data_IF_238651704197
#
_entry.id   IF_238651704197
#
_cell.length_a   1.000
_cell.length_b   1.000
_cell.length_c   1.000
_cell.angle_alpha   90.00
_cell.angle_beta   90.00
_cell.angle_gamma   90.00
#
_symmetry.space_group_name_H-M   'P 1'
#
loop_
_entity.id
_entity.type
_entity.pdbx_description
1 polymer ?
#
# COMPACT_ATOMS: atom_id res chain seq x y z
N UNK A 1 -34.89 -9.68 -21.49
CA UNK A 1 -34.41 -8.55 -22.84
C UNK A 1 -35.72 -7.89 -22.71
N UNK A 2 -37.22 -8.26 -22.70
CA UNK A 2 -38.45 -6.99 -22.48
C UNK A 2 -38.14 -6.04 -21.44
N UNK A 3 -37.52 -6.31 -20.81
CA UNK A 3 -37.15 -5.18 -19.42
C UNK A 3 -36.65 -3.64 -19.55
N UNK A 4 -35.11 -4.44 -20.10
CA UNK A 4 -33.92 -3.70 -20.55
C UNK A 4 -34.47 -2.69 -21.46
N UNK A 5 -35.20 -2.86 -22.44
CA UNK A 5 -36.13 -2.06 -23.85
C UNK A 5 -37.07 -1.08 -22.96
N UNK A 6 -38.06 -1.47 -21.78
CA UNK A 6 -38.97 -0.56 -21.39
C UNK A 6 -37.90 0.44 -20.31
N UNK A 7 -37.26 0.58 -19.96
CA UNK A 7 -36.14 0.95 -19.06
C UNK A 7 -35.68 1.96 -20.14
N UNK A 8 -35.09 1.77 -21.16
CA UNK A 8 -34.23 2.40 -22.15
C UNK A 8 -35.70 3.14 -22.81
N UNK A 9 -36.83 3.22 -22.95
CA UNK A 9 -37.96 3.96 -23.29
C UNK A 9 -38.40 4.72 -22.46
N UNK A 10 -38.34 4.46 -21.61
CA UNK A 10 -38.77 5.52 -20.28
C UNK A 10 -37.63 6.92 -20.25
N UNK A 11 -36.39 6.03 -20.22
CA UNK A 11 -34.98 7.16 -20.17
C UNK A 11 -35.36 8.13 -21.53
N UNK A 12 -35.26 7.33 -22.21
CA UNK A 12 -35.46 8.27 -23.70
C UNK A 12 -37.14 9.27 -23.51
N UNK A 13 -38.05 9.13 -23.13
CA UNK A 13 -38.73 9.40 -23.20
C UNK A 13 -38.59 10.61 -22.07
N UNK A 14 -38.53 10.45 -21.02
CA UNK A 14 -37.84 11.40 -20.02
C UNK A 14 -36.98 12.60 -20.34
N UNK A 15 -36.16 12.02 -21.27
CA UNK A 15 -34.62 12.89 -21.81
C UNK A 15 -35.89 13.26 -23.00
N UNK A 16 -36.49 13.48 -23.61
CA UNK A 16 -37.32 13.88 -24.64
C UNK A 16 -38.05 15.26 -24.26
N UNK A 17 -38.99 14.70 -23.27
CA UNK A 17 -39.55 15.63 -22.16
C UNK A 17 -38.73 16.88 -21.39
N UNK A 18 -37.67 16.63 -21.04
CA UNK A 18 -36.68 17.61 -20.51
C UNK A 18 -36.17 18.25 -21.73
N UNK A 19 -35.94 17.50 -22.77
CA UNK A 19 -35.08 18.60 -24.12
C UNK A 19 -36.58 19.78 -24.69
N UNK A 20 -38.23 18.86 -24.89
CA UNK A 20 -39.06 19.72 -24.97
C UNK A 20 -39.20 21.08 -24.22
N UNK A 21 -39.40 21.04 -22.35
CA UNK A 21 -39.20 22.36 -21.90
C UNK A 21 -38.28 23.07 -21.79
N UNK A 22 -36.79 22.13 -22.12
CA UNK A 22 -35.35 23.24 -22.62
C UNK A 22 -35.40 24.11 -23.56
N UNK A 23 -36.36 23.38 -24.79
CA UNK A 23 -35.89 24.47 -25.86
C UNK A 23 -37.37 25.16 -26.21
N UNK A 24 -38.42 25.09 -25.32
CA UNK A 24 -39.52 26.26 -25.36
C UNK A 24 -39.19 27.26 -24.37
N UNK A 25 -37.93 27.10 -22.93
CA UNK A 25 -37.83 28.60 -22.08
C UNK A 25 -36.72 28.80 -22.68
N UNK A 26 -36.03 28.46 -23.77
CA UNK A 26 -34.54 29.26 -24.13
C UNK A 26 -35.17 30.52 -25.21
N UNK A 27 -36.49 30.59 -25.53
CA UNK A 27 -36.64 31.53 -26.57
C UNK A 27 -36.56 33.33 -26.35
N UNK A 28 -37.01 33.07 -24.74
CA UNK A 28 -36.94 34.75 -24.28
C UNK A 28 -36.66 35.09 -23.12
N UNK A 29 -36.11 33.99 -22.24
CA UNK A 29 -35.79 34.26 -20.83
C UNK A 29 -33.79 34.25 -20.66
N UNK A 30 -32.99 34.91 -21.06
CA UNK A 30 -31.93 35.32 -20.72
C UNK A 30 -31.96 35.23 -18.92
N UNK A 31 -31.53 33.69 -18.36
CA UNK A 31 -31.05 33.25 -17.11
C UNK A 31 -29.96 34.75 -16.44
N UNK A 32 -30.03 35.51 -15.58
CA UNK A 32 -29.46 36.74 -14.84
C UNK A 32 -29.02 36.45 -13.12
N UNK A 33 -27.68 36.43 -12.93
CA UNK A 33 -27.29 36.14 -11.53
C UNK A 33 -27.92 37.08 -10.67
N UNK A 34 -29.13 37.31 -10.40
CA UNK A 34 -29.74 38.16 -9.90
C UNK A 34 -30.96 37.29 -9.05
N UNK A 35 -30.39 37.90 -7.12
CA UNK A 35 -31.22 36.53 -6.30
C UNK A 35 -32.61 37.51 -5.84
N UNK A 36 -32.90 38.65 -5.81
CA UNK A 36 -33.86 39.25 -5.87
C UNK A 36 -35.14 38.72 -7.11
N UNK A 37 -34.54 38.29 -7.99
CA UNK A 37 -35.80 38.71 -9.17
C UNK A 37 -36.25 36.98 -9.26
N UNK A 38 -37.36 36.86 -8.98
CA UNK A 38 -37.99 35.58 -9.26
C UNK A 38 -37.85 35.26 -10.56
N UNK A 39 -37.09 33.96 -11.14
CA UNK A 39 -36.79 33.77 -12.71
C UNK A 39 -37.51 32.53 -12.90
N UNK A 40 -38.08 32.23 -14.09
CA UNK A 40 -38.86 30.68 -14.04
C UNK A 40 -37.54 29.63 -14.16
N UNK A 41 -36.87 29.48 -14.06
CA UNK A 41 -35.24 28.09 -13.72
C UNK A 41 -35.77 27.62 -12.29
N UNK A 42 -35.62 26.35 -12.15
CA UNK A 42 -35.73 25.48 -11.40
C UNK A 42 -34.50 26.05 -10.28
N UNK A 43 -34.30 25.75 -8.96
CA UNK A 43 -33.54 25.98 -8.28
C UNK A 43 -31.64 25.54 -7.86
N UNK A 44 -31.93 25.09 -9.04
CA UNK A 44 -30.84 23.94 -9.67
C UNK A 44 -30.30 24.36 -10.77
N UNK A 45 -31.41 25.14 -11.20
CA UNK A 45 -30.61 25.45 -12.92
C UNK A 45 -29.36 25.94 -12.59
N UNK A 46 -28.21 25.54 -13.58
CA UNK A 46 -26.79 26.15 -13.50
C UNK A 46 -27.16 26.67 -15.17
N UNK A 47 -26.49 27.93 -15.24
CA UNK A 47 -27.07 28.24 -16.84
C UNK A 47 -25.32 27.54 -17.83
N UNK A 48 -25.42 28.31 -18.83
CA UNK A 48 -24.27 27.03 -20.02
C UNK A 48 -23.33 27.45 -20.04
N UNK A 49 -23.06 29.27 -19.18
CA UNK A 49 -22.05 29.91 -18.78
C UNK A 49 -20.92 29.43 -17.14
N UNK A 50 -22.01 28.69 -16.65
CA UNK A 50 -21.29 27.79 -15.23
C UNK A 50 -20.81 26.35 -16.03
N UNK A 51 -21.49 25.63 -16.70
CA UNK A 51 -20.38 24.49 -17.16
C UNK A 51 -19.05 24.65 -18.43
N UNK A 52 -19.24 26.11 -19.10
CA UNK A 52 -17.94 26.77 -19.88
C UNK A 52 -17.21 26.84 -18.72
N UNK A 53 -17.15 27.36 -17.59
CA UNK A 53 -16.48 27.72 -16.80
C UNK A 53 -15.70 26.58 -15.92
N UNK A 54 -15.87 25.97 -15.96
CA UNK A 54 -15.39 24.56 -15.67
C UNK A 54 -14.52 24.32 -16.28
N UNK A 55 -13.24 24.14 -15.94
CA UNK A 55 -12.01 23.75 -16.49
C UNK A 55 -11.67 22.66 -16.38
N UNK A 56 -11.49 21.37 -17.26
CA UNK A 56 -11.20 20.50 -17.28
C UNK A 56 -9.71 20.42 -17.65
N UNK A 57 -8.87 19.03 -16.45
CA UNK A 57 -7.48 18.98 -16.52
C UNK A 57 -6.79 19.81 -16.04
N UNK A 58 -7.15 21.31 -15.18
CA UNK A 58 -6.04 22.04 -14.95
C UNK A 58 -4.94 21.41 -13.94
N UNK A 59 -3.95 21.60 -13.96
CA UNK A 59 -2.97 20.77 -13.51
C UNK A 59 -2.53 19.66 -13.11
N UNK A 60 -3.15 18.59 -14.27
CA UNK A 60 -2.89 17.25 -14.10
C UNK A 60 -1.75 17.29 -14.75
N UNK A 61 -0.61 16.75 -13.98
CA UNK A 61 0.69 16.17 -13.86
C UNK A 61 0.31 14.91 -14.43
N UNK A 62 1.02 14.86 -15.46
CA UNK A 62 1.42 13.59 -16.71
C UNK A 62 2.53 12.81 -15.80
N UNK A 63 2.24 11.41 -15.51
CA UNK A 63 3.31 10.53 -15.31
C UNK A 63 4.09 10.25 -16.19
N UNK A 64 5.29 9.44 -16.39
CA UNK A 64 6.18 8.98 -17.40
C UNK A 64 6.38 7.54 -16.78
N UNK A 65 6.12 6.72 -18.04
CA UNK A 65 6.17 5.46 -17.74
C UNK A 65 7.59 4.97 -16.81
N UNK A 66 8.93 5.62 -17.24
CA UNK A 66 9.86 5.33 -15.85
C UNK A 66 9.24 6.13 -14.76
N UNK A 67 8.94 7.27 -14.34
CA UNK A 67 8.15 7.67 -12.95
C UNK A 67 7.41 6.25 -12.33
N UNK A 68 6.30 5.91 -13.43
CA UNK A 68 5.74 4.58 -13.08
C UNK A 68 6.60 3.43 -12.35
N UNK A 69 7.21 3.20 -13.39
CA UNK A 69 7.81 2.34 -13.05
C UNK A 69 9.05 2.16 -12.07
N UNK A 70 8.91 3.97 -11.41
CA UNK A 70 10.09 3.98 -10.28
C UNK A 70 9.09 3.76 -9.03
N UNK A 71 8.08 4.03 -9.39
CA UNK A 71 6.52 4.19 -8.00
C UNK A 71 6.23 2.57 -7.49
N UNK A 72 6.63 1.59 -8.81
CA UNK A 72 6.02 0.10 -8.73
C UNK A 72 7.34 -0.25 -7.82
N UNK A 73 8.29 0.00 -7.95
CA UNK A 73 9.42 -0.37 -7.30
C UNK A 73 9.26 -0.33 -5.87
N UNK A 74 8.39 0.97 -5.51
CA UNK A 74 8.69 1.13 -3.83
C UNK A 74 7.43 0.06 -3.24
N UNK A 75 6.63 -0.25 -4.28
CA UNK A 75 5.49 -1.65 -3.85
C UNK A 75 5.98 -2.79 -3.79
N UNK A 76 7.29 -3.02 -4.86
CA UNK A 76 7.66 -4.57 -4.97
C UNK A 76 8.78 -4.33 -3.95
N UNK A 77 9.37 -3.90 -3.59
CA UNK A 77 10.35 -3.35 -2.43
C UNK A 77 9.93 -3.97 -1.11
N UNK A 78 8.75 -3.23 -0.63
CA UNK A 78 7.64 -3.92 0.32
C UNK A 78 7.17 -5.44 0.63
N UNK A 79 6.50 -5.60 -0.89
CA UNK A 79 6.10 -6.78 -0.97
C UNK A 79 7.07 -8.08 -0.66
N UNK A 80 8.12 -7.64 -1.10
CA UNK A 80 9.28 -8.35 -1.41
C UNK A 80 9.74 -8.76 0.01
N UNK A 81 9.97 -7.42 0.93
CA UNK A 81 10.53 -8.01 2.63
C UNK A 81 9.27 -8.73 3.35
N UNK A 82 8.16 -8.64 3.05
CA UNK A 82 6.90 -9.37 3.80
C UNK A 82 7.50 -10.44 2.98
N UNK A 83 7.76 -11.54 1.92
CA UNK A 83 7.91 -12.55 1.48
C UNK A 83 9.23 -13.22 2.08
N UNK A 84 9.91 -11.79 2.01
CA UNK A 84 11.52 -12.28 3.21
C UNK A 84 11.33 -13.07 4.08
N UNK A 85 10.24 -12.52 4.73
CA UNK A 85 9.78 -12.30 6.41
C UNK A 85 9.17 -13.78 6.24
N UNK A 86 8.60 -14.13 5.80
CA UNK A 86 7.75 -15.79 5.42
C UNK A 86 8.62 -16.79 4.98
N UNK A 87 9.57 -16.35 4.36
CA UNK A 87 11.13 -17.14 3.84
C UNK A 87 11.49 -17.37 5.02
N UNK A 88 11.88 -16.69 5.80
CA UNK A 88 13.05 -16.54 6.88
C UNK A 88 11.93 -18.15 7.81
N UNK A 89 10.90 -17.33 8.17
CA UNK A 89 9.84 -18.46 9.26
C UNK A 89 9.53 -19.63 8.39
N UNK A 90 10.09 -19.87 7.42
CA UNK A 90 9.10 -21.18 6.80
C UNK A 90 10.51 -21.85 6.92
N UNK A 91 12.07 -21.63 6.61
CA UNK A 91 13.58 -22.31 7.03
C UNK A 91 13.64 -22.39 8.23
N UNK A 92 13.18 -21.24 9.18
CA UNK A 92 12.88 -21.27 10.89
C UNK A 92 12.59 -22.44 11.11
N UNK A 93 10.83 -23.05 10.97
CA UNK A 93 9.64 -23.56 11.19
C UNK A 93 10.41 -25.08 10.60
N UNK A 94 11.09 -25.17 9.84
CA UNK A 94 11.61 -26.73 9.17
C UNK A 94 12.34 -27.15 9.68
N UNK A 95 13.26 -25.97 10.82
CA UNK A 95 14.53 -26.58 11.70
C UNK A 95 15.39 -26.34 10.80
N UNK A 96 15.85 -25.59 9.36
CA UNK A 96 17.01 -25.85 8.73
C UNK A 96 17.97 -24.60 9.03
N UNK A 97 17.24 -23.91 9.86
CA UNK A 97 18.41 -22.45 10.40
C UNK A 97 18.71 -22.92 12.11
N UNK A 98 20.06 -22.98 11.72
CA UNK A 98 20.38 -23.04 13.15
C UNK A 98 20.96 -21.61 13.91
N UNK A 99 19.85 -20.71 14.50
CA UNK A 99 19.51 -19.80 15.62
C UNK A 99 20.49 -19.51 16.40
N UNK A 100 21.42 -21.00 17.20
CA UNK A 100 22.17 -21.03 17.79
C UNK A 100 23.51 -20.53 18.07
N UNK A 101 24.15 -20.96 16.56
CA UNK A 101 24.76 -20.49 15.62
C UNK A 101 25.26 -18.79 15.50
N UNK A 102 24.00 -18.37 15.04
CA UNK A 102 24.05 -17.34 14.38
C UNK A 102 24.14 -15.95 16.10
N UNK A 103 23.39 -16.49 17.24
CA UNK A 103 23.32 -15.73 17.94
C UNK A 103 24.79 -15.60 18.44
N UNK A 104 25.49 -16.85 18.72
CA UNK A 104 26.63 -16.70 19.56
C UNK A 104 27.71 -15.77 18.53
N UNK A 105 27.88 -15.60 16.97
CA UNK A 105 28.18 -14.91 16.35
C UNK A 105 28.05 -13.57 16.60
N UNK A 106 26.81 -12.96 16.94
CA UNK A 106 26.31 -11.53 17.24
C UNK A 106 26.79 -11.36 18.57
N UNK A 107 27.27 -11.94 19.97
CA UNK A 107 27.85 -11.59 20.78
C UNK A 107 29.37 -11.12 20.73
N UNK A 108 30.48 -12.16 19.83
CA UNK A 108 31.40 -11.46 19.23
C UNK A 108 31.60 -10.07 18.40
N UNK A 109 30.67 -9.61 17.59
CA UNK A 109 30.31 -8.10 17.31
C UNK A 109 29.79 -7.43 18.26
N UNK A 110 29.61 -7.62 19.51
CA UNK A 110 29.21 -6.73 20.84
C UNK A 110 30.47 -6.14 21.30
N UNK A 111 31.58 -7.01 20.84
CA UNK A 111 32.94 -6.30 21.64
C UNK A 111 33.93 -5.40 20.87
N UNK A 112 33.30 -5.14 19.62
CA UNK A 112 33.83 -4.29 18.63
C UNK A 112 32.84 -2.91 18.65
N UNK A 113 33.11 -1.87 19.47
CA UNK A 113 32.48 -0.77 19.85
C UNK A 113 31.87 0.13 18.87
N UNK A 114 30.71 -0.35 18.71
CA UNK A 114 29.80 0.69 17.48
C UNK A 114 28.92 1.06 18.39
N UNK A 115 29.12 2.69 18.59
CA UNK A 115 28.49 3.45 19.44
C UNK A 115 27.00 4.78 18.41
N UNK A 116 26.13 3.60 17.68
CA UNK A 116 25.24 4.19 16.66
C UNK A 116 23.94 3.83 17.13
N UNK A 117 23.33 2.92 18.59
CA UNK A 117 22.42 3.19 18.77
C UNK A 117 22.38 2.93 20.23
N UNK A 118 21.80 3.13 21.45
CA UNK A 118 22.41 3.63 22.47
C UNK A 118 21.76 2.14 23.30
N UNK A 119 23.43 1.79 23.49
CA UNK A 119 23.02 0.15 24.16
C UNK A 119 22.30 -0.17 24.99
N UNK A 120 21.91 1.03 25.82
CA UNK A 120 20.15 0.26 26.46
C UNK A 120 19.29 0.48 25.78
N UNK A 121 18.90 0.98 24.49
CA UNK A 121 18.03 0.95 24.14
C UNK A 121 17.63 -0.68 23.34
N UNK A 122 19.00 -1.05 23.11
CA UNK A 122 19.35 -2.52 22.42
C UNK A 122 18.68 -3.55 23.33
N UNK A 123 19.37 -3.32 24.63
CA UNK A 123 19.18 -4.51 25.90
C UNK A 123 17.72 -4.13 26.85
N UNK A 124 17.13 -2.77 26.57
CA UNK A 124 15.88 -2.98 27.25
C UNK A 124 15.03 -3.71 25.75
N UNK A 125 15.21 -3.73 24.58
CA UNK A 125 14.29 -4.13 23.77
C UNK A 125 14.69 -5.95 23.68
N UNK A 126 15.54 -6.12 23.86
CA UNK A 126 16.21 -7.64 23.72
C UNK A 126 15.68 -8.17 24.90
N UNK A 127 15.56 -7.41 26.18
CA UNK A 127 15.04 -8.21 27.62
C UNK A 127 13.38 -8.02 27.40
N UNK A 128 12.93 -7.22 26.85
CA UNK A 128 10.98 -6.76 26.30
C UNK A 128 10.89 -7.88 25.64
N UNK A 129 11.72 -8.41 24.79
CA UNK A 129 11.56 -9.36 23.23
C UNK A 129 11.41 -10.89 23.93
N UNK A 130 12.28 -11.03 24.76
CA UNK A 130 12.85 -12.32 25.50
C UNK A 130 12.10 -12.94 26.80
N UNK A 131 11.42 -11.77 27.42
CA UNK A 131 10.69 -12.11 28.07
C UNK A 131 9.31 -12.10 27.78
N UNK A 132 8.96 -11.62 26.92
CA UNK A 132 7.90 -11.85 25.48
C UNK A 132 7.49 -12.48 25.09
N UNK A 133 8.44 -13.34 24.51
CA UNK A 133 8.49 -14.63 23.70
C UNK A 133 7.64 -15.89 24.38
N UNK A 134 7.46 -16.21 26.03
CA UNK A 134 6.85 -17.08 26.00
C UNK A 134 4.80 -16.75 26.05
N UNK A 135 4.87 -15.85 25.99
CA UNK A 135 3.50 -15.17 26.04
C UNK A 135 3.11 -15.15 24.56
N UNK A 136 3.78 -15.32 23.75
CA UNK A 136 3.73 -15.18 22.53
C UNK A 136 3.29 -16.44 21.54
N UNK A 137 3.81 -17.23 22.67
CA UNK A 137 3.44 -18.81 22.16
C UNK A 137 2.40 -19.46 22.99
N UNK A 138 2.03 -19.08 24.51
CA UNK A 138 0.55 -18.98 24.40
C UNK A 138 -0.74 -18.53 24.15
N UNK A 139 -0.47 -17.69 23.53
CA UNK A 139 -1.22 -16.76 23.17
C UNK A 139 -2.44 -17.09 22.12
N UNK A 140 -2.32 -18.29 21.21
CA UNK A 140 -2.96 -18.58 19.83
C UNK A 140 -2.61 -20.02 20.50
N UNK A 141 -2.41 -20.85 21.58
CA UNK A 141 -2.53 -21.90 21.79
C UNK A 141 -3.74 -23.02 21.65
N UNK A 142 -4.56 -21.97 21.85
CA UNK A 142 -6.61 -22.84 22.03
C UNK A 142 -6.64 -22.09 20.43
N UNK A 143 -6.05 -21.59 19.38
CA UNK A 143 -6.66 -21.18 18.15
C UNK A 143 -6.15 -22.08 16.96
N UNK A 144 -6.68 -22.59 15.97
CA UNK A 144 -6.36 -23.72 15.41
C UNK A 144 -5.53 -22.80 14.58
N UNK A 145 -4.55 -23.69 13.85
CA UNK A 145 -2.72 -23.66 13.13
C UNK A 145 -3.81 -22.81 11.63
N UNK A 146 -4.50 -23.35 11.44
CA UNK A 146 -5.35 -22.59 9.98
C UNK A 146 -5.73 -21.50 10.22
N UNK A 147 -6.75 -21.11 11.00
CA UNK A 147 -6.83 -19.75 11.30
C UNK A 147 -5.68 -18.51 11.77
N UNK A 148 -4.85 -19.06 12.48
CA UNK A 148 -3.62 -18.46 13.12
C UNK A 148 -3.38 -18.04 11.61
N UNK A 149 -2.65 -18.49 10.57
CA UNK A 149 -1.73 -18.79 9.33
C UNK A 149 -2.47 -17.67 8.66
N UNK A 150 -4.33 -17.75 8.49
CA UNK A 150 -5.17 -17.18 7.51
C UNK A 150 -5.50 -15.41 8.58
N UNK A 151 -5.27 -15.27 9.34
CA UNK A 151 -5.09 -13.85 9.92
C UNK A 151 -3.84 -13.36 9.98
N UNK A 152 -2.44 -14.19 9.85
CA UNK A 152 -1.01 -13.80 9.58
C UNK A 152 -1.77 -13.33 8.19
N UNK A 153 -1.65 -14.10 7.47
CA UNK A 153 -2.04 -13.56 6.28
C UNK A 153 -3.04 -12.31 5.55
N UNK A 154 -3.88 -12.45 6.40
CA UNK A 154 -4.64 -10.55 6.36
C UNK A 154 -3.97 -9.46 6.73
N UNK A 155 -3.05 -9.84 8.18
CA UNK A 155 -2.36 -9.04 8.58
C UNK A 155 -1.56 -8.29 8.01
N UNK A 156 -1.02 -9.44 7.23
CA UNK A 156 0.49 -9.05 6.13
C UNK A 156 -0.41 -7.96 5.06
N UNK A 157 -1.68 -8.69 4.26
CA UNK A 157 -2.05 -7.63 3.28
C UNK A 157 -2.53 -6.20 3.85
N UNK A 158 -3.23 -6.10 4.90
CA UNK A 158 -3.25 -4.97 5.66
C UNK A 158 -1.99 -4.18 5.85
N UNK A 159 -0.79 -4.68 6.60
CA UNK A 159 0.59 -4.12 6.43
C UNK A 159 1.06 -3.23 4.76
N UNK A 160 0.53 -4.57 3.65
CA UNK A 160 1.19 -3.78 2.61
C UNK A 160 -0.03 -2.63 2.14
N UNK A 161 -1.28 -3.02 1.88
CA UNK A 161 -2.37 -1.89 1.91
C UNK A 161 -1.98 -0.41 2.25
N UNK A 162 -1.87 -0.37 3.88
CA UNK A 162 -1.77 0.56 4.64
C UNK A 162 -0.30 1.47 4.42
N UNK A 163 0.70 0.32 3.95
CA UNK A 163 1.92 1.21 4.07
C UNK A 163 2.53 2.30 3.34
N UNK A 164 3.31 3.43 3.71
CA UNK A 164 3.67 4.47 2.69
C UNK A 164 4.38 4.28 2.10
N UNK A 165 3.97 4.38 0.63
CA UNK A 165 4.72 4.39 -0.04
C UNK A 165 5.49 5.66 -1.22
N UNK A 166 5.36 6.60 -0.26
CA UNK A 166 5.68 8.24 -0.41
C UNK A 166 5.09 9.16 -1.11
N UNK A 167 3.52 8.62 -0.75
CA UNK A 167 2.13 9.36 -2.04
C UNK A 167 1.84 10.03 -0.44
N UNK A 168 1.77 11.56 -0.24
CA UNK A 168 0.77 12.31 0.52
C UNK A 168 -0.71 11.97 0.32
N UNK A 169 -1.55 10.45 0.76
CA UNK A 169 -2.83 10.25 1.02
C UNK A 169 -2.99 10.21 2.30
N UNK A 170 -4.11 10.91 2.54
CA UNK A 170 -5.50 10.84 4.25
C UNK A 170 -5.26 9.60 4.21
N UNK A 171 -5.24 8.70 3.93
CA UNK A 171 -5.84 7.08 4.09
C UNK A 171 -4.35 6.29 4.57
N UNK A 172 -3.02 6.56 4.52
CA UNK A 172 -1.99 6.12 4.62
C UNK A 172 -1.63 5.78 5.84
N UNK A 173 -1.45 4.82 6.89
CA UNK A 173 -1.43 5.03 8.43
C UNK A 173 -0.12 4.20 8.88
N UNK A 174 0.92 4.54 8.91
CA UNK A 174 2.30 4.22 9.12
C UNK A 174 2.38 3.28 9.90
N UNK A 175 1.94 3.93 10.95
CA UNK A 175 1.56 3.18 12.42
C UNK A 175 0.76 1.77 12.26
N UNK A 176 -0.54 1.65 11.26
CA UNK A 176 -1.39 1.05 11.41
C UNK A 176 -0.80 -0.73 10.37
N UNK A 177 0.62 0.02 9.62
CA UNK A 177 1.29 -0.80 8.72
C UNK A 177 2.09 -1.63 9.40
N UNK A 178 2.94 -0.80 10.34
CA UNK A 178 4.02 -1.50 11.24
C UNK A 178 3.28 -2.16 12.08
N UNK A 179 2.03 -1.66 12.51
CA UNK A 179 1.51 -3.24 13.82
C UNK A 179 0.93 -4.21 13.46
N UNK A 180 0.35 -4.05 11.99
CA UNK A 180 0.02 -5.12 11.15
C UNK A 180 0.98 -6.12 10.99
N UNK A 181 1.71 -5.33 10.70
CA UNK A 181 3.34 -6.80 9.95
C UNK A 181 3.69 -7.26 11.55
N UNK A 182 4.05 -6.68 12.65
CA UNK A 182 4.45 -7.26 13.89
C UNK A 182 3.47 -8.15 14.25
N UNK A 183 2.09 -7.75 14.44
CA UNK A 183 0.71 -8.50 14.58
C UNK A 183 0.92 -10.19 13.79
N UNK A 184 0.88 -9.82 12.56
CA UNK A 184 0.89 -10.93 11.69
C UNK A 184 2.39 -11.94 11.96
N UNK A 185 3.31 -11.07 12.55
CA UNK A 185 4.45 -11.96 13.20
C UNK A 185 4.04 -12.97 14.38
N UNK A 186 3.68 -12.07 15.67
CA UNK A 186 3.42 -12.76 16.29
C UNK A 186 2.49 -13.78 15.96
N UNK A 187 1.36 -13.78 15.52
CA UNK A 187 0.57 -14.57 14.65
C UNK A 187 1.13 -16.28 14.64
N UNK A 188 2.27 -15.90 13.75
CA UNK A 188 3.07 -16.89 13.07
C UNK A 188 3.71 -17.83 13.91
N UNK A 189 4.77 -16.70 14.51
CA UNK A 189 5.77 -17.46 15.86
C UNK A 189 5.29 -17.95 16.84
N UNK A 190 3.90 -17.63 17.17
CA UNK A 190 3.11 -18.56 18.02
C UNK A 190 3.43 -20.08 18.22
N UNK A 191 3.69 -20.40 17.03
CA UNK A 191 3.22 -22.21 16.59
C UNK A 191 4.48 -22.56 16.23
N UNK A 192 5.99 -21.74 16.70
CA UNK A 192 6.90 -22.55 17.28
C UNK A 192 7.60 -22.88 18.59
N UNK A 193 8.21 -23.94 18.49
CA UNK A 193 8.40 -24.69 19.74
C UNK A 193 9.37 -24.08 20.92
N UNK A 194 10.61 -23.60 20.06
CA UNK A 194 11.53 -22.71 20.81
C UNK A 194 11.89 -21.46 21.13
N UNK A 195 11.71 -20.99 21.98
CA UNK A 195 11.74 -19.47 22.85
C UNK A 195 12.80 -18.88 21.84
N UNK A 196 14.22 -19.48 21.79
CA UNK A 196 15.03 -18.71 20.69
C UNK A 196 14.94 -18.49 19.24
N UNK A 197 13.87 -19.56 18.77
CA UNK A 197 13.54 -19.28 17.69
C UNK A 197 12.25 -18.16 17.52
N UNK A 198 11.61 -17.92 18.35
CA UNK A 198 10.31 -17.33 18.13
C UNK A 198 10.94 -15.86 18.57
N UNK A 199 12.25 -15.89 19.77
CA UNK A 199 12.74 -14.31 20.16
C UNK A 199 13.52 -13.60 18.61
N UNK A 200 13.93 -14.53 17.94
CA UNK A 200 15.24 -14.55 16.88
C UNK A 200 14.04 -13.79 15.79
N UNK A 201 12.97 -14.68 15.58
CA UNK A 201 11.37 -13.97 14.10
C UNK A 201 11.05 -12.95 14.46
N UNK A 202 10.70 -12.68 15.88
CA UNK A 202 10.23 -11.35 16.69
C UNK A 202 11.25 -10.04 16.31
N UNK A 203 12.26 -10.09 16.89
CA UNK A 203 13.61 -9.28 16.49
C UNK A 203 13.80 -9.08 14.79
N UNK A 204 14.05 -9.85 13.83
CA UNK A 204 13.95 -9.91 12.63
C UNK A 204 12.61 -9.25 12.42
N UNK A 205 11.60 -9.35 13.01
CA UNK A 205 10.15 -8.66 12.55
C UNK A 205 10.38 -7.41 12.55
N UNK A 206 11.06 -6.62 13.42
CA UNK A 206 11.08 -5.44 13.30
C UNK A 206 11.82 -4.81 12.88
N UNK A 207 13.02 -5.67 12.73
CA UNK A 207 13.98 -4.78 11.72
C UNK A 207 13.43 -5.17 10.56
N UNK A 208 12.49 -5.44 9.59
CA UNK A 208 11.93 -5.57 8.44
C UNK A 208 10.57 -4.91 8.69
N UNK A 209 9.79 -4.54 9.39
CA UNK A 209 9.10 -3.94 9.62
C UNK A 209 8.96 -2.39 9.99
N UNK A 210 10.10 -2.75 10.67
CA UNK A 210 9.68 -1.19 11.88
C UNK A 210 11.28 -0.04 11.10
N UNK A 211 12.25 -1.22 11.63
CA UNK A 211 13.75 0.03 11.35
C UNK A 211 14.17 -0.62 9.55
N UNK A 212 13.32 -0.87 8.37
CA UNK A 212 14.36 -1.23 7.41
C UNK A 212 13.51 -0.26 6.55
N UNK A 213 11.90 0.00 6.87
CA UNK A 213 11.15 1.25 6.27
C UNK A 213 11.57 2.41 6.35
N UNK A 214 12.10 2.58 7.90
CA UNK A 214 12.96 3.70 8.12
C UNK A 214 13.96 4.15 7.99
N UNK A 215 15.05 3.33 7.89
CA UNK A 215 16.30 3.44 6.95
C UNK A 215 16.07 4.02 5.43
N UNK A 216 15.27 3.36 4.72
CA UNK A 216 15.21 3.15 3.54
C UNK A 216 14.82 4.96 3.43
N UNK A 217 13.55 4.81 4.16
CA UNK A 217 13.21 6.59 3.84
C UNK A 217 14.30 7.28 3.51
N UNK A 218 14.82 7.13 4.69
CA UNK A 218 15.87 8.23 4.73
C UNK A 218 16.88 8.01 3.34
N UNK A 219 17.58 6.87 3.20
CA UNK A 219 18.56 6.50 2.47
C UNK A 219 17.95 7.11 0.80
N UNK A 220 16.63 6.91 0.90
CA UNK A 220 16.06 7.71 -0.51
C UNK A 220 16.17 9.16 -0.81
N UNK A 221 15.90 9.88 0.70
CA UNK A 221 15.96 11.19 1.10
C UNK A 221 17.38 11.81 0.64
N UNK A 222 18.25 11.41 0.78
CA UNK A 222 19.83 11.53 0.54
C UNK A 222 20.24 10.97 -0.93
N UNK A 223 19.97 9.83 -1.14
CA UNK A 223 19.99 9.20 -2.61
C UNK A 223 18.42 8.56 -3.28
N UNK A 224 17.81 9.33 -3.87
CA UNK A 224 16.89 8.94 -4.66
C UNK A 224 16.95 7.95 -6.17
N UNK A 225 18.35 7.97 -6.44
CA UNK A 225 18.72 6.63 -7.32
C UNK A 225 19.02 5.19 -6.73
N UNK A 226 18.88 5.20 -5.91
CA UNK A 226 18.71 3.79 -4.87
C UNK A 226 17.86 2.82 -4.85
N UNK A 227 16.83 3.37 -5.24
CA UNK A 227 15.01 2.96 -4.84
C UNK A 227 14.98 1.70 -6.01
N UNK A 228 16.02 1.47 -7.64
CA UNK A 228 15.94 0.24 -8.49
C UNK A 228 17.18 -0.77 -7.93
N UNK A 229 17.85 -0.61 -7.75
CA UNK A 229 18.77 -1.36 -6.66
C UNK A 229 18.80 -1.77 -6.11
N UNK A 230 18.56 -0.99 -5.24
CA UNK A 230 17.77 -1.88 -3.78
C UNK A 230 16.54 -3.01 -3.69
N UNK A 231 15.49 -2.59 -4.63
CA UNK A 231 14.49 -3.29 -5.03
C UNK A 231 15.21 -4.64 -5.88
N UNK A 232 16.01 -4.71 -6.76
CA UNK A 232 16.29 -5.50 -8.18
C UNK A 232 16.99 -6.53 -6.61
N UNK A 233 18.31 -5.75 -5.81
CA UNK A 233 19.32 -6.81 -4.81
C UNK A 233 18.00 -7.91 -4.22
N UNK A 234 17.06 -7.05 -3.42
CA UNK A 234 16.03 -7.95 -2.68
C UNK A 234 15.46 -8.66 -3.65
N UNK A 235 15.01 -7.97 -4.61
CA UNK A 235 14.70 -9.66 -5.43
C UNK A 235 15.25 -10.34 -5.76
N UNK A 236 16.15 -10.87 -5.77
CA UNK A 236 17.43 -11.39 -6.33
C UNK A 236 17.37 -12.45 -4.52
N UNK A 237 17.89 -11.58 -3.75
CA UNK A 237 18.03 -12.59 -2.60
C UNK A 237 16.85 -13.00 -2.32
N UNK A 238 15.45 -12.77 -2.51
CA UNK A 238 14.13 -13.44 -2.19
C UNK A 238 14.14 -14.43 -3.42
N UNK A 239 14.25 -14.67 -4.68
CA UNK A 239 14.28 -15.54 -5.33
C UNK A 239 15.10 -16.29 -5.17
N UNK A 240 16.47 -16.43 -4.80
CA UNK A 240 17.25 -17.25 -4.22
C UNK A 240 17.18 -18.10 -3.19
N UNK A 241 16.48 -17.41 -2.65
CA UNK A 241 16.02 -17.52 -1.04
C UNK A 241 14.91 -18.93 -1.13
N UNK A 242 14.13 -18.56 -2.18
CA UNK A 242 12.66 -19.29 -2.05
C UNK A 242 13.22 -20.75 -3.24
N UNK A 243 14.21 -20.44 -4.32
CA UNK A 243 14.26 -21.36 -5.16
C UNK A 243 14.59 -23.01 -4.21
N UNK A 244 15.45 -23.02 -3.67
CA UNK A 244 15.18 -24.52 -2.73
C UNK A 244 14.12 -25.03 -2.49
N UNK A 245 13.29 -23.69 -1.87
CA UNK A 245 11.69 -24.18 -1.40
C UNK A 245 10.77 -24.58 -1.99
N UNK A 246 10.57 -24.01 -2.94
CA UNK A 246 9.53 -24.11 -3.79
C UNK A 246 9.52 -23.50 -5.02
N UNK A 247 9.86 -24.35 -6.26
CA UNK A 247 10.34 -23.93 -7.88
C UNK A 247 9.17 -22.92 -7.94
N UNK A 248 8.02 -23.98 -8.18
CA UNK A 248 6.53 -23.29 -8.75
C UNK A 248 5.95 -21.92 -7.82
N UNK A 249 6.27 -21.70 -6.49
CA UNK A 249 6.74 -20.53 -5.52
C UNK A 249 7.55 -19.30 -6.20
N UNK A 250 8.80 -19.68 -6.96
CA UNK A 250 9.31 -18.89 -7.46
C UNK A 250 9.09 -18.44 -8.60
N UNK A 251 8.84 -18.99 -9.16
CA UNK A 251 8.31 -18.75 -10.65
C UNK A 251 6.80 -17.82 -10.48
N UNK A 252 6.41 -18.07 -10.03
CA UNK A 252 4.75 -17.23 -9.10
C UNK A 252 5.37 -16.14 -8.91
N UNK A 253 6.33 -15.79 -7.92
CA UNK A 253 6.93 -14.32 -7.29
C UNK A 253 7.88 -13.77 -8.12
N UNK A 254 8.31 -14.45 -9.25
CA UNK A 254 9.10 -14.02 -10.78
C UNK A 254 8.04 -13.21 -11.89
N UNK A 255 6.91 -13.98 -11.93
CA UNK A 255 5.91 -13.47 -12.79
C UNK A 255 4.98 -12.19 -12.09
N UNK A 256 4.88 -12.57 -10.81
CA UNK A 256 4.39 -11.05 -9.75
C UNK A 256 5.13 -9.88 -10.44
N UNK A 257 6.35 -9.87 -10.12
CA UNK A 257 7.50 -9.30 -9.77
C UNK A 257 7.56 -8.40 -11.36
N UNK A 258 7.31 -8.96 -12.20
CA UNK A 258 7.25 -8.24 -14.18
C UNK A 258 5.99 -7.68 -14.15
N UNK A 259 4.67 -8.22 -13.51
CA UNK A 259 3.32 -8.14 -13.62
C UNK A 259 3.15 -6.80 -12.90
N UNK A 260 3.92 -6.58 -11.62
CA UNK A 260 3.52 -5.02 -11.01
C UNK A 260 4.30 -4.26 -11.93
N UNK A 261 6.15 -4.12 -11.69
CA UNK A 261 6.72 -3.46 -12.26
C UNK A 261 6.92 -3.19 -13.70
N UNK A 262 5.86 -4.18 -14.33
CA UNK A 262 6.06 -3.59 -16.22
C UNK A 262 4.68 -3.33 -16.67
N UNK A 263 3.75 -4.14 -16.41
CA UNK A 263 2.37 -4.16 -16.83
C UNK A 263 1.34 -3.17 -16.13
N UNK A 264 1.30 -3.39 -15.03
CA UNK A 264 0.85 -2.76 -14.06
C UNK A 264 1.27 -0.87 -14.22
N UNK A 265 2.30 -0.44 -14.24
CA UNK A 265 3.07 0.38 -14.59
C UNK A 265 2.43 0.93 -16.02
N UNK A 266 2.53 0.13 -17.12
CA UNK A 266 1.84 0.48 -18.46
C UNK A 266 0.31 0.85 -18.21
N UNK A 267 -0.39 0.10 -17.88
CA UNK A 267 -1.80 0.49 -17.59
C UNK A 267 -2.05 1.74 -16.98
N UNK A 268 -1.38 1.80 -15.79
CA UNK A 268 -1.66 2.89 -15.41
C UNK A 268 -1.65 4.50 -16.52
N UNK A 269 -0.18 4.29 -16.65
CA UNK A 269 -0.11 5.64 -17.67
C UNK A 269 -1.03 5.51 -19.03
N UNK A 270 -1.61 4.42 -19.41
CA UNK A 270 -2.64 4.73 -20.73
C UNK A 270 -3.95 4.92 -19.60
N UNK A 271 -4.27 4.07 -18.94
CA UNK A 271 -5.43 4.54 -17.75
C UNK A 271 -5.58 6.46 -17.56
N UNK A 272 -4.67 6.60 -17.12
CA UNK A 272 -4.81 8.53 -17.13
C UNK A 272 -4.84 9.10 -17.83
N UNK A 273 -4.82 8.92 -19.16
CA UNK A 273 -5.80 9.72 -20.52
C UNK A 273 -6.96 9.68 -20.03
N UNK A 274 -7.38 8.62 -19.69
CA UNK A 274 -8.97 8.52 -18.86
C UNK A 274 -9.31 9.80 -17.59
N UNK A 275 -8.26 9.83 -17.17
CA UNK A 275 -8.41 10.78 -16.04
C UNK A 275 -8.88 12.05 -16.23
N UNK A 276 -10.37 12.69 -15.88
CA UNK A 276 -10.64 13.73 -15.82
C UNK A 276 -10.67 13.97 -14.52
N UNK A 277 -10.30 15.52 -14.52
CA UNK A 277 -10.83 16.36 -12.93
C UNK A 277 -11.32 17.69 -13.64
N UNK A 278 -12.41 17.86 -13.15
CA UNK A 278 -13.54 19.52 -12.96
C UNK A 278 -12.44 20.49 -11.86
N UNK A 279 -12.71 21.28 -12.50
CA UNK A 279 -12.56 22.70 -11.61
C UNK A 279 -13.25 23.55 -11.52
N UNK A 280 -13.79 23.82 -10.62
CA UNK A 280 -15.22 24.72 -11.01
C UNK A 280 -14.66 26.37 -9.71
N UNK A 281 -15.65 26.95 -10.04
CA UNK A 281 -15.81 28.78 -9.38
C UNK A 281 -15.61 28.18 -7.71
N UNK A 282 -15.94 26.93 -7.20
CA UNK A 282 -15.99 26.78 -5.64
C UNK A 282 -14.90 26.70 -5.32
N UNK A 283 -13.93 25.94 -6.07
CA UNK A 283 -12.63 25.82 -5.61
C UNK A 283 -11.94 26.31 -5.25
N UNK A 284 -11.17 26.66 -3.51
CA UNK A 284 -10.86 28.01 -3.14
C UNK A 284 -9.70 28.25 -4.09
N UNK A 285 -9.50 29.34 -3.65
CA UNK A 285 -8.13 30.47 -4.23
C UNK A 285 -6.66 30.36 -3.58
N UNK A 286 -5.86 29.27 -4.23
CA UNK A 286 -4.87 29.20 -3.37
C UNK A 286 -4.19 30.37 -3.50
N UNK A 287 -3.83 30.82 -2.15
CA UNK A 287 -3.10 32.26 -2.08
C UNK A 287 -1.48 31.58 -2.58
N UNK A 288 -1.41 32.40 -3.31
CA UNK A 288 -0.02 31.83 -3.98
C UNK A 288 1.08 33.28 -3.03
#
# INVERSE_FOLDING_TARGET
MKAQIQVSMVVKRRRNACNGIFKNVTKENKWKRVLYLKQPFPDNYSGPQFINSLRKNVNLKKVTFTEAVLGSCYVMHHISSVILFVIIFTYSYMGMIAWESLLNETDDLKSSGYNFISLKTIILYAGYAYGFSPVCQTLTATVSTDSTVATSVFMFLVNIIFCNYGCDVVMVSSALSMNAGIFGTVCLVSRLSSRNEVFTLLTCSVVIFVVWPLLRGKLLEIYPTTNVPLAMCLAICVTASMYPLSRVMTLLYVVLHIFITLICSALFVVMQSMKRTLHGAWEEASLN
#
